data_IF_089367056043
#
_entry.id   IF_089367056043
#
_cell.length_a   1.000
_cell.length_b   1.000
_cell.length_c   1.000
_cell.angle_alpha   90.00
_cell.angle_beta   90.00
_cell.angle_gamma   90.00
#
_symmetry.space_group_name_H-M   'P 1'
#
loop_
_entity.id
_entity.type
_entity.pdbx_description
1 polymer ?
#
# COMPACT_ATOMS: atom_id res chain seq x y z
N UNK A 1 4.44 -21.19 -35.16
CA UNK A 1 5.44 -21.05 -34.10
C UNK A 1 5.28 -20.10 -33.64
N UNK A 2 5.28 -18.52 -34.23
CA UNK A 2 5.28 -16.91 -33.53
C UNK A 2 3.99 -16.58 -33.05
N UNK A 3 2.67 -17.32 -33.45
CA UNK A 3 1.30 -17.04 -32.84
C UNK A 3 1.69 -17.89 -31.72
N UNK A 4 2.24 -19.14 -31.37
CA UNK A 4 1.70 -19.28 -29.72
C UNK A 4 2.76 -18.38 -29.22
N UNK A 5 3.99 -18.10 -29.29
CA UNK A 5 4.73 -17.22 -28.63
C UNK A 5 4.09 -15.65 -28.10
N UNK A 6 3.53 -15.06 -29.00
CA UNK A 6 2.54 -14.50 -29.24
C UNK A 6 1.48 -14.34 -28.03
N UNK A 7 0.61 -15.53 -28.06
CA UNK A 7 -0.04 -15.91 -26.70
C UNK A 7 0.47 -16.11 -25.56
N UNK A 8 1.54 -16.56 -25.47
CA UNK A 8 2.13 -16.92 -24.50
C UNK A 8 2.82 -15.58 -23.99
N UNK A 9 3.21 -14.59 -24.56
CA UNK A 9 3.49 -12.95 -24.06
C UNK A 9 2.45 -12.43 -23.40
N UNK A 10 1.34 -12.76 -24.00
CA UNK A 10 0.20 -11.47 -23.63
C UNK A 10 -0.46 -12.76 -22.34
N UNK A 11 -0.55 -13.82 -22.36
CA UNK A 11 -0.98 -14.55 -21.05
C UNK A 11 0.19 -13.91 -20.35
N UNK A 12 1.20 -13.34 -20.21
CA UNK A 12 2.18 -13.32 -19.02
C UNK A 12 2.31 -12.14 -18.46
N UNK A 13 1.63 -11.00 -19.11
CA UNK A 13 1.76 -9.46 -19.32
C UNK A 13 0.28 -9.34 -17.70
N UNK A 14 -0.71 -10.64 -18.00
CA UNK A 14 -2.02 -10.13 -17.03
C UNK A 14 -1.72 -10.88 -15.34
N UNK A 15 -0.73 -11.61 -15.74
CA UNK A 15 -0.01 -12.29 -14.41
C UNK A 15 0.09 -11.32 -13.20
N UNK A 16 0.31 -10.10 -13.63
CA UNK A 16 0.55 -9.09 -12.57
C UNK A 16 -0.11 -9.06 -11.28
N UNK A 17 -1.74 -9.55 -11.68
CA UNK A 17 -2.43 -9.50 -10.19
C UNK A 17 -2.00 -9.25 -8.90
N UNK A 18 -2.14 -8.07 -8.02
CA UNK A 18 -1.18 -7.89 -7.15
C UNK A 18 -2.07 -8.85 -5.99
N UNK A 19 -1.34 -9.81 -4.88
CA UNK A 19 -1.98 -10.50 -4.10
C UNK A 19 -2.31 -9.77 -3.19
N UNK A 20 -3.07 -9.84 -2.57
CA UNK A 20 -3.41 -9.00 -0.76
C UNK A 20 -2.50 -9.06 -0.07
N UNK A 21 -0.92 -9.84 -0.50
CA UNK A 21 0.28 -9.88 0.25
C UNK A 21 1.23 -8.64 -0.24
N UNK A 22 1.13 -7.96 0.74
CA UNK A 22 1.77 -6.23 0.80
C UNK A 22 3.40 -6.90 0.19
N UNK A 23 3.94 -7.57 0.93
CA UNK A 23 5.51 -8.14 0.03
C UNK A 23 5.56 -8.69 -1.34
N UNK A 24 4.33 -9.08 -1.94
CA UNK A 24 4.74 -9.23 -3.50
C UNK A 24 4.58 -8.29 -4.11
N UNK A 25 4.04 -7.35 -4.14
CA UNK A 25 4.35 -6.00 -4.61
C UNK A 25 5.56 -5.12 -3.77
N UNK A 26 5.62 -4.82 -2.73
CA UNK A 26 7.00 -4.26 -2.04
C UNK A 26 7.86 -5.39 -1.02
N UNK A 27 8.49 -5.68 -2.74
CA UNK A 27 9.51 -6.47 -1.74
C UNK A 27 10.79 -6.45 -0.92
N UNK A 28 10.86 -5.08 -1.00
CA UNK A 28 11.79 -4.49 -0.18
C UNK A 28 11.24 -4.75 1.31
N UNK A 29 10.08 -4.93 1.28
CA UNK A 29 9.53 -5.33 2.83
C UNK A 29 10.06 -6.30 3.36
N UNK A 30 10.82 -7.47 2.97
CA UNK A 30 10.95 -8.90 3.44
C UNK A 30 12.23 -8.68 3.96
N UNK A 31 12.66 -7.39 3.74
CA UNK A 31 14.18 -7.04 4.77
C UNK A 31 14.27 -6.48 5.85
N UNK A 32 12.11 -5.76 5.84
CA UNK A 32 12.35 -4.80 6.89
C UNK A 32 11.21 -5.08 7.57
N UNK A 33 10.85 -6.62 7.34
CA UNK A 33 9.80 -7.08 8.04
C UNK A 33 9.36 -7.28 9.47
N UNK A 34 11.15 -8.05 9.83
CA UNK A 34 11.11 -8.08 11.16
C UNK A 34 11.39 -6.69 11.87
N UNK A 35 11.39 -5.59 11.72
CA UNK A 35 11.26 -4.28 12.63
C UNK A 35 9.49 -4.12 12.79
N UNK A 36 9.61 -3.40 14.21
CA UNK A 36 8.02 -3.63 14.95
C UNK A 36 7.08 -2.91 14.10
N UNK A 37 7.37 -1.84 13.36
CA UNK A 37 6.38 -1.40 12.73
C UNK A 37 5.63 -2.08 11.74
N UNK A 38 6.83 -2.71 11.24
CA UNK A 38 6.46 -3.32 10.02
C UNK A 38 5.70 -4.72 9.86
N UNK A 39 5.92 -5.15 11.26
CA UNK A 39 5.62 -6.35 11.20
C UNK A 39 3.75 -6.36 11.51
N UNK A 40 3.03 -5.41 11.73
CA UNK A 40 1.45 -5.24 11.89
C UNK A 40 0.88 -5.57 10.01
N UNK A 41 1.69 -5.54 8.68
CA UNK A 41 1.72 -5.90 7.89
C UNK A 41 1.55 -7.39 7.36
N UNK A 42 1.90 -8.38 8.66
CA UNK A 42 1.39 -9.87 8.57
C UNK A 42 0.11 -10.01 9.43
N UNK A 43 -0.29 -9.13 9.76
CA UNK A 43 -1.75 -9.66 10.25
C UNK A 43 -2.95 -8.85 8.97
N UNK A 44 -2.47 -7.52 7.96
CA UNK A 44 -3.51 -7.49 6.84
C UNK A 44 -3.57 -8.52 6.02
N UNK A 45 -2.31 -9.65 5.88
CA UNK A 45 -2.71 -10.79 4.98
C UNK A 45 -3.76 -11.98 5.49
N UNK A 46 -3.79 -12.10 6.78
CA UNK A 46 -4.39 -13.01 7.48
C UNK A 46 -5.78 -12.97 6.80
N UNK A 47 -5.96 -11.81 6.81
CA UNK A 47 -7.55 -11.22 6.05
C UNK A 47 -8.04 -11.20 4.55
N UNK A 48 -6.13 -10.66 3.89
CA UNK A 48 -6.19 -10.43 2.42
C UNK A 48 -5.69 -11.67 2.08
N UNK A 49 -6.02 -13.04 1.82
CA UNK A 49 -5.24 -13.87 1.19
C UNK A 49 -5.30 -14.25 0.08
N UNK A 50 -6.39 -13.58 -0.57
CA UNK A 50 -6.07 -13.77 -2.01
C UNK A 50 -6.33 -12.21 -3.06
N UNK A 51 -6.56 -12.28 -3.88
CA UNK A 51 -6.40 -11.06 -4.71
C UNK A 51 -8.29 -11.54 -5.35
N UNK A 52 -8.77 -10.63 -4.85
CA UNK A 52 -10.77 -10.86 -5.70
C UNK A 52 -10.44 -10.76 -7.16
N UNK A 53 -10.85 -11.27 -8.22
CA UNK A 53 -10.64 -10.97 -9.45
C UNK A 53 -10.96 -10.06 -9.99
N UNK A 54 -11.54 -9.23 -9.29
CA UNK A 54 -11.91 -7.46 -9.48
C UNK A 54 -11.03 -6.66 -9.02
N UNK A 55 -9.47 -7.21 -8.41
CA UNK A 55 -8.50 -6.60 -8.35
C UNK A 55 -7.70 -6.45 -8.74
N UNK A 56 -7.47 -7.40 -10.03
CA UNK A 56 -6.33 -7.96 -10.72
C UNK A 56 -5.82 -6.76 -11.59
N UNK A 57 -6.51 -5.53 -11.44
CA UNK A 57 -6.47 -4.31 -12.30
C UNK A 57 -5.30 -2.90 -11.50
N UNK A 58 -5.93 -3.05 -10.00
CA UNK A 58 -5.27 -2.47 -8.83
C UNK A 58 -3.49 -2.77 -8.95
N UNK A 59 -2.94 -2.13 -9.89
CA UNK A 59 -1.12 -2.23 -9.70
C UNK A 59 -0.64 -1.64 -8.92
N UNK A 60 0.35 -2.03 -7.82
CA UNK A 60 1.37 -1.43 -6.89
C UNK A 60 0.88 -1.12 -5.67
N UNK A 61 -0.54 0.39 -5.87
CA UNK A 61 -1.10 0.91 -4.58
C UNK A 61 -2.39 0.53 -4.90
N UNK A 62 -2.81 -0.33 -3.41
CA UNK A 62 -3.68 -0.62 -2.98
C UNK A 62 -4.84 0.56 -2.42
N UNK A 63 -4.56 2.00 -2.34
CA UNK A 63 -4.95 3.26 -1.90
C UNK A 63 -5.72 3.23 -3.37
N UNK A 64 -5.07 3.11 -5.00
CA UNK A 64 -5.42 3.90 -6.25
C UNK A 64 -7.02 3.71 -6.38
N UNK A 65 -7.73 3.06 -5.68
CA UNK A 65 -8.71 2.05 -5.73
C UNK A 65 -9.77 2.57 -4.50
N UNK A 66 -8.87 2.51 -3.48
CA UNK A 66 -9.51 2.48 -2.18
C UNK A 66 -9.08 3.63 -0.78
N UNK A 67 -10.26 4.63 -0.76
CA UNK A 67 -9.41 5.76 -0.12
C UNK A 67 -8.92 5.34 1.35
N UNK A 68 -7.61 4.89 1.36
CA UNK A 68 -7.37 4.84 3.04
C UNK A 68 -7.69 6.16 3.83
N UNK A 69 -7.92 6.87 4.00
CA UNK A 69 -8.54 7.47 5.22
C UNK A 69 -9.99 6.77 5.25
N UNK A 70 -10.75 6.86 4.16
CA UNK A 70 -11.95 5.83 4.26
C UNK A 70 -12.16 4.45 4.85
N UNK A 71 -10.93 3.93 4.65
CA UNK A 71 -10.78 2.73 5.77
C UNK A 71 -10.50 3.35 6.75
N UNK A 72 -9.71 3.90 7.74
CA UNK A 72 -9.12 4.07 8.73
C UNK A 72 -10.54 4.45 9.64
N UNK A 73 -11.21 5.54 8.97
CA UNK A 73 -12.86 5.80 9.63
C UNK A 73 -13.84 4.46 9.38
N UNK A 74 -13.64 3.43 9.17
CA UNK A 74 -14.38 2.15 9.39
C UNK A 74 -14.63 1.40 10.58
N UNK A 75 -15.55 0.69 10.65
CA UNK A 75 -15.78 0.36 12.25
C UNK A 75 -14.68 -1.61 12.34
N UNK A 76 -13.89 -1.27 11.49
CA UNK A 76 -12.82 -2.28 12.01
C UNK A 76 -11.47 -1.41 11.98
N UNK A 77 -10.93 -2.43 12.99
CA UNK A 77 -10.19 -1.89 14.15
C UNK A 77 -8.65 -2.03 13.59
N UNK A 78 -8.36 -3.42 12.63
CA UNK A 78 -7.09 -3.83 11.28
C UNK A 78 -7.08 -2.56 10.78
N UNK A 79 -8.63 -1.64 10.33
CA UNK A 79 -7.98 -0.88 9.27
C UNK A 79 -7.75 0.34 9.95
N UNK A 80 -8.43 0.59 11.22
CA UNK A 80 -7.83 1.91 11.82
C UNK A 80 -6.36 1.74 11.94
N UNK A 81 -5.56 0.80 12.02
CA UNK A 81 -4.74 0.79 12.58
C UNK A 81 -3.42 1.07 11.17
N UNK A 82 -4.46 1.75 9.95
CA UNK A 82 -3.68 2.26 8.71
C UNK A 82 -2.84 3.69 9.05
N UNK A 83 -3.94 4.23 10.10
CA UNK A 83 -3.13 5.83 10.54
C UNK A 83 -1.95 5.68 11.04
N UNK A 84 -0.93 4.35 12.00
CA UNK A 84 -0.07 4.46 12.25
C UNK A 84 1.08 4.72 11.20
N UNK A 85 1.01 3.47 9.76
CA UNK A 85 1.68 3.93 8.54
C UNK A 85 1.92 5.28 8.48
N UNK A 86 0.98 6.10 8.73
CA UNK A 86 0.92 7.91 8.26
C UNK A 86 1.75 7.89 9.04
N UNK A 87 2.80 7.67 10.34
CA UNK A 87 3.13 8.52 10.96
C UNK A 87 4.81 8.60 10.23
N UNK A 88 5.63 7.79 9.13
CA UNK A 88 6.22 7.50 8.15
C UNK A 88 5.51 7.80 6.98
N UNK A 89 4.89 7.05 6.34
CA UNK A 89 4.33 7.24 5.05
C UNK A 89 3.42 8.22 5.16
N UNK A 90 3.58 9.39 4.91
CA UNK A 90 3.14 10.69 4.60
C UNK A 90 2.44 10.91 2.68
N UNK A 91 1.39 10.41 2.50
CA UNK A 91 0.27 10.44 1.44
C UNK A 91 0.18 12.32 1.09
N UNK A 92 0.36 12.17 -0.13
CA UNK A 92 0.03 13.88 -0.66
C UNK A 92 -1.17 14.35 -0.38
N UNK A 93 -2.35 13.95 0.29
CA UNK A 93 -3.70 14.26 0.33
C UNK A 93 -3.70 15.05 1.91
N UNK A 94 -2.82 14.28 2.79
CA UNK A 94 -2.62 14.35 4.64
C UNK A 94 -1.03 15.65 4.32
N UNK A 95 -0.85 15.63 3.39
CA UNK A 95 0.35 16.93 3.42
C UNK A 95 -0.14 18.68 3.17
N UNK A 96 -1.27 18.23 2.47
CA UNK A 96 -2.10 19.27 2.64
C UNK A 96 -3.51 19.87 3.60
N UNK A 97 -3.72 18.76 4.41
CA UNK A 97 -4.95 18.98 5.31
C UNK A 97 -4.56 18.79 6.59
N UNK A 98 -3.44 18.55 6.87
CA UNK A 98 -3.02 18.91 8.75
C UNK A 98 -3.45 20.42 9.13
N UNK A 99 -3.88 20.25 9.66
CA UNK A 99 -4.36 21.66 10.90
C UNK A 99 -3.11 21.96 11.66
N UNK A 100 -2.19 20.52 12.62
CA UNK A 100 -1.12 20.53 13.03
C UNK A 100 -0.34 21.18 12.48
N UNK A 101 0.10 21.73 11.27
CA UNK A 101 1.21 22.65 10.71
C UNK A 101 0.85 23.83 10.87
N UNK A 102 1.35 23.60 12.75
CA UNK A 102 1.34 25.31 12.87
C UNK A 102 2.09 26.05 12.40
N UNK A 103 1.99 27.39 11.85
CA UNK A 103 2.47 28.08 10.56
C UNK A 103 3.57 29.09 10.15
N UNK A 104 4.49 28.02 10.71
CA UNK A 104 6.10 28.13 10.25
C UNK A 104 6.63 26.42 10.44
N UNK A 105 6.61 25.44 10.55
CA UNK A 105 7.21 24.25 9.93
C UNK A 105 7.01 23.95 8.44
N UNK A 106 9.02 24.12 7.61
CA UNK A 106 8.67 24.22 6.51
C UNK A 106 8.66 23.28 6.07
N UNK A 107 8.54 22.88 4.64
CA UNK A 107 8.60 21.27 3.53
C UNK A 107 9.81 20.79 4.24
N UNK A 108 10.36 21.36 4.25
CA UNK A 108 12.50 21.31 4.74
C UNK A 108 11.88 20.35 6.42
N UNK A 109 11.47 21.03 7.40
CA UNK A 109 11.21 20.21 8.04
C UNK A 109 10.79 18.95 8.67
N UNK A 110 9.57 18.79 7.33
CA UNK A 110 8.90 17.37 6.92
C UNK A 110 9.83 16.54 6.45
N UNK A 111 10.97 16.86 5.36
CA UNK A 111 11.85 16.02 5.06
C UNK A 111 12.94 15.52 5.45
N UNK A 112 13.33 16.45 6.60
CA UNK A 112 14.57 16.11 7.98
C UNK A 112 14.06 15.28 8.65
N UNK A 113 13.06 14.88 8.97
CA UNK A 113 12.78 14.05 10.24
C UNK A 113 12.71 12.59 10.05
N UNK A 114 13.56 12.47 8.79
CA UNK A 114 14.02 10.44 8.50
C UNK A 114 14.87 10.34 8.74
#
# INVERSE_FOLDING_TARGET
MIKKLFFLLILSIYSYACSGDCMACHPILKESIKEKHHQILTSCIACHTKTPAAMAECGGDCFSCHSQNKLIESNRIEHKNLASCKECHINKEDLFKNPTMNSGSTLSDLLNNK
#
